data_IF_106312693659
#
_entry.id   IF_106312693659
#
_cell.length_a   1.000
_cell.length_b   1.000
_cell.length_c   1.000
_cell.angle_alpha   90.00
_cell.angle_beta   90.00
_cell.angle_gamma   90.00
#
_symmetry.space_group_name_H-M   'P 1'
#
loop_
_entity.id
_entity.type
_entity.pdbx_description
1 polymer ?
#
# COMPACT_ATOMS: atom_id res chain seq x y z
N UNK A 1 -22.32 29.35 36.55
CA UNK A 1 -22.10 27.66 35.62
C UNK A 1 -20.46 28.11 35.29
N UNK A 2 -19.65 27.96 35.95
CA UNK A 2 -18.26 27.95 34.92
C UNK A 2 -18.09 26.80 34.29
N UNK A 3 -17.83 26.54 33.14
CA UNK A 3 -17.41 25.70 32.40
C UNK A 3 -15.73 25.74 32.13
N UNK A 4 -15.22 24.98 33.02
CA UNK A 4 -13.83 24.19 33.00
C UNK A 4 -13.70 23.42 31.98
N UNK A 5 -13.71 23.97 30.86
CA UNK A 5 -13.15 22.96 29.79
C UNK A 5 -11.13 23.20 29.76
N UNK A 6 -10.85 22.10 30.67
CA UNK A 6 -9.77 21.71 30.89
C UNK A 6 -9.25 20.67 29.45
N UNK A 7 -8.64 21.97 28.32
CA UNK A 7 -8.35 21.04 27.21
C UNK A 7 -7.03 20.62 27.61
N UNK A 8 -6.68 19.08 27.82
CA UNK A 8 -5.30 18.59 28.02
C UNK A 8 -4.20 18.57 26.59
N UNK A 9 -3.54 20.18 27.25
CA UNK A 9 -2.81 19.84 26.06
C UNK A 9 -1.89 18.82 25.91
N UNK A 10 -1.48 17.98 24.94
CA UNK A 10 -1.00 16.64 24.61
C UNK A 10 0.72 17.02 24.96
N UNK A 11 1.36 16.04 25.81
CA UNK A 11 2.82 16.08 26.22
C UNK A 11 3.30 15.83 24.87
N UNK A 12 4.95 16.41 25.10
CA UNK A 12 6.01 15.94 24.01
C UNK A 12 5.79 15.16 23.68
N UNK A 13 5.91 13.73 24.68
CA UNK A 13 5.93 12.57 24.16
C UNK A 13 4.72 12.07 23.84
N UNK A 14 3.48 12.56 23.87
CA UNK A 14 1.84 12.02 23.28
C UNK A 14 1.87 12.47 21.90
N UNK A 15 3.01 13.59 21.41
CA UNK A 15 2.74 14.23 20.00
C UNK A 15 4.10 13.55 19.23
N UNK A 16 4.94 12.97 19.74
CA UNK A 16 5.54 12.06 19.37
C UNK A 16 5.56 10.45 18.80
N UNK A 17 4.48 10.32 19.74
CA UNK A 17 3.61 8.77 19.40
C UNK A 17 2.85 8.80 18.69
N UNK A 18 2.10 9.90 18.46
CA UNK A 18 1.29 10.28 17.55
C UNK A 18 2.01 10.34 15.97
N UNK A 19 3.25 10.82 16.16
CA UNK A 19 3.60 10.91 14.74
C UNK A 19 3.78 9.41 14.71
N UNK A 20 4.69 8.64 15.57
CA UNK A 20 4.90 7.68 15.04
C UNK A 20 3.76 6.31 14.42
N UNK A 21 2.77 6.71 15.32
CA UNK A 21 1.84 5.58 15.27
C UNK A 21 0.85 5.92 13.49
N UNK A 22 1.23 7.81 13.48
CA UNK A 22 0.36 7.78 11.68
C UNK A 22 1.17 7.15 10.85
N UNK A 23 2.81 7.54 10.78
CA UNK A 23 4.15 6.71 9.99
C UNK A 23 3.84 4.94 10.17
N UNK A 24 3.28 4.60 10.95
CA UNK A 24 2.99 2.85 11.08
C UNK A 24 2.26 2.68 10.11
N UNK A 25 1.13 3.57 10.17
CA UNK A 25 0.10 3.11 9.35
C UNK A 25 0.07 3.00 7.84
N UNK A 26 0.86 3.97 7.76
CA UNK A 26 1.56 4.59 6.16
C UNK A 26 2.50 3.66 5.93
N UNK A 27 3.21 3.00 6.36
CA UNK A 27 4.47 1.99 6.33
C UNK A 27 3.63 1.00 6.16
N UNK A 28 2.47 0.62 6.65
CA UNK A 28 1.85 -0.94 6.86
C UNK A 28 1.01 -0.91 5.39
N UNK A 29 0.41 -0.02 4.86
CA UNK A 29 -0.05 -0.01 3.41
C UNK A 29 0.82 -0.19 2.51
N UNK A 30 2.11 0.56 2.79
CA UNK A 30 3.26 0.57 1.98
C UNK A 30 3.50 -0.68 1.44
N UNK A 31 3.61 -1.66 2.78
CA UNK A 31 4.49 -2.78 2.70
C UNK A 31 3.24 -3.42 1.48
N UNK A 32 1.87 -3.29 2.29
CA UNK A 32 1.18 -4.38 1.40
C UNK A 32 1.29 -4.29 0.22
N UNK A 33 0.98 -3.21 -0.17
CA UNK A 33 0.98 -3.02 -1.94
C UNK A 33 2.25 -3.79 -2.24
N UNK A 34 3.75 -3.61 -2.14
CA UNK A 34 4.50 -4.24 -2.28
C UNK A 34 4.42 -5.32 -2.47
N UNK A 35 4.19 -6.05 -1.63
CA UNK A 35 3.76 -7.26 -1.39
C UNK A 35 2.88 -7.73 -2.55
N UNK A 36 2.14 -7.34 -2.56
CA UNK A 36 1.25 -7.62 -3.78
C UNK A 36 1.34 -7.69 -5.28
N UNK A 37 2.31 -6.40 -5.30
CA UNK A 37 3.23 -5.91 -6.39
C UNK A 37 4.38 -7.19 -6.89
N UNK A 38 4.60 -7.80 -5.93
CA UNK A 38 6.14 -8.71 -5.72
C UNK A 38 5.42 -10.15 -6.13
N UNK A 39 4.16 -10.23 -5.73
CA UNK A 39 3.63 -11.13 -6.21
C UNK A 39 2.79 -11.49 -7.54
N UNK A 40 2.33 -10.93 -7.80
CA UNK A 40 1.46 -10.40 -9.02
C UNK A 40 2.63 -10.00 -10.11
N UNK A 41 3.99 -9.78 -9.84
CA UNK A 41 4.88 -9.66 -10.76
C UNK A 41 5.57 -10.82 -11.02
N UNK A 42 5.93 -11.54 -10.66
CA UNK A 42 6.13 -13.38 -10.21
C UNK A 42 5.38 -14.13 -10.69
N UNK A 43 3.89 -13.68 -10.73
CA UNK A 43 3.13 -14.49 -11.33
C UNK A 43 3.28 -14.35 -13.00
N UNK A 44 3.18 -13.10 -13.18
CA UNK A 44 3.34 -12.08 -14.70
C UNK A 44 4.30 -12.72 -15.07
N UNK A 45 5.31 -12.95 -14.81
CA UNK A 45 6.61 -13.49 -15.09
C UNK A 45 6.67 -14.93 -15.48
N UNK A 46 6.12 -15.60 -14.54
CA UNK A 46 6.16 -17.13 -14.77
C UNK A 46 5.56 -17.38 -16.42
N UNK A 47 4.91 -16.53 -16.46
CA UNK A 47 3.91 -17.05 -18.05
C UNK A 47 4.98 -16.58 -19.20
N UNK A 48 5.14 -17.80 -19.94
CA UNK A 48 5.77 -18.01 -21.05
C UNK A 48 5.49 -17.15 -22.26
N UNK A 49 6.47 -16.53 -23.17
CA UNK A 49 6.43 -15.49 -24.41
C UNK A 49 5.09 -16.10 -25.45
N UNK A 50 5.12 -17.41 -25.02
CA UNK A 50 3.76 -17.82 -25.78
C UNK A 50 2.16 -17.49 -25.37
N UNK A 51 2.48 -17.85 -24.07
CA UNK A 51 1.09 -17.25 -23.18
C UNK A 51 0.87 -15.82 -23.16
N UNK A 52 1.76 -15.21 -23.65
CA UNK A 52 1.92 -13.30 -23.40
C UNK A 52 1.68 -13.17 -24.39
N UNK A 53 2.26 -13.78 -25.57
CA UNK A 53 1.53 -13.78 -27.05
C UNK A 53 0.10 -14.02 -27.77
N UNK A 54 -0.32 -15.19 -26.67
CA UNK A 54 -1.85 -15.76 -27.20
C UNK A 54 -2.82 -14.92 -26.57
N UNK A 55 -2.19 -13.88 -25.53
CA UNK A 55 -2.84 -13.03 -24.76
C UNK A 55 -2.44 -11.37 -25.21
N UNK A 56 -1.53 -11.26 -26.38
CA UNK A 56 -1.20 -9.99 -27.11
C UNK A 56 -0.63 -9.20 -26.29
N UNK A 57 0.33 -9.72 -25.11
CA UNK A 57 0.48 -8.64 -23.98
C UNK A 57 2.06 -8.81 -24.09
N UNK A 58 3.08 -7.34 -24.23
CA UNK A 58 4.66 -7.55 -24.21
C UNK A 58 4.83 -7.49 -22.65
N UNK A 59 6.35 -8.21 -22.76
CA UNK A 59 6.90 -8.15 -21.05
C UNK A 59 6.79 -6.64 -20.56
N UNK A 60 6.76 -5.69 -21.10
CA UNK A 60 7.17 -4.82 -20.66
C UNK A 60 6.14 -4.10 -19.72
N UNK A 61 4.87 -4.54 -20.29
CA UNK A 61 3.20 -3.87 -19.59
C UNK A 61 3.24 -4.75 -18.36
N UNK A 62 4.18 -5.55 -18.14
CA UNK A 62 3.65 -6.77 -16.85
C UNK A 62 4.15 -6.13 -15.61
N UNK A 63 5.07 -4.82 -15.56
CA UNK A 63 5.59 -4.18 -14.37
C UNK A 63 4.20 -3.24 -14.45
N UNK A 64 3.68 -2.81 -14.98
CA UNK A 64 2.51 -2.13 -15.08
C UNK A 64 1.36 -2.41 -14.59
N UNK A 65 0.90 -3.49 -15.06
CA UNK A 65 -0.25 -4.38 -14.67
C UNK A 65 -0.01 -4.80 -13.41
N UNK A 66 0.79 -4.98 -12.82
CA UNK A 66 1.35 -5.85 -11.50
C UNK A 66 1.38 -4.26 -10.37
N UNK A 67 1.82 -3.27 -10.70
CA UNK A 67 1.49 -2.22 -10.25
C UNK A 67 0.49 -1.61 -10.10
N UNK A 68 -0.64 -1.44 -11.17
CA UNK A 68 -2.34 -1.51 -11.19
C UNK A 68 -2.40 -2.23 -9.95
N UNK A 69 -2.74 -3.31 -10.43
CA UNK A 69 -3.37 -5.00 -9.43
C UNK A 69 -3.08 -4.12 -8.22
N UNK A 70 -1.53 -4.11 -7.20
CA UNK A 70 -1.05 -3.73 -6.45
C UNK A 70 -2.33 -2.08 -5.59
N UNK A 71 -2.53 -1.40 -6.58
CA UNK A 71 -3.01 -0.04 -6.16
C UNK A 71 -4.62 -0.54 -5.95
N UNK A 72 -5.18 -1.15 -7.08
CA UNK A 72 -6.52 -1.42 -6.70
C UNK A 72 -6.94 -2.58 -5.89
N UNK A 73 -6.05 -3.76 -5.34
CA UNK A 73 -6.51 -4.61 -4.46
C UNK A 73 -6.06 -3.80 -2.93
N UNK A 74 -5.19 -2.78 -2.64
CA UNK A 74 -5.07 -2.09 -1.42
C UNK A 74 -5.63 -1.00 -1.45
N UNK A 75 -6.72 -0.95 -2.31
CA UNK A 75 -7.97 -0.36 -2.51
C UNK A 75 -9.32 -0.48 -1.82
N UNK A 76 -9.00 -2.06 -1.93
CA UNK A 76 -10.06 -2.45 -1.47
C UNK A 76 -10.48 -3.57 -0.45
N UNK A 77 -8.92 -3.06 0.31
CA UNK A 77 -9.14 -3.84 1.54
C UNK A 77 -8.99 -2.46 2.80
N UNK A 78 -8.91 -1.51 2.34
CA UNK A 78 -8.47 -0.06 3.26
C UNK A 78 -9.71 0.52 3.17
#
# INVERSE_FOLDING_TARGET
MTYYNHIKSPSAFERLLAWGAHGLQQAAVAHARYRIYRSSLSELRALSDRELEDLGMSRYVLKDIAMQTAIEQTARVS
#
